data_IF_605360601708
#
_entry.id   IF_605360601708
#
_cell.length_a   1.000
_cell.length_b   1.000
_cell.length_c   1.000
_cell.angle_alpha   90.00
_cell.angle_beta   90.00
_cell.angle_gamma   90.00
#
_symmetry.space_group_name_H-M   'P 1'
#
loop_
_entity.id
_entity.type
_entity.pdbx_description
1 polymer ?
#
# COMPACT_ATOMS: atom_id res chain seq x y z
N UNK A 1 -1.69 24.11 20.08
CA UNK A 1 -1.59 25.16 18.81
C UNK A 1 -2.37 25.62 19.23
N UNK A 2 -2.14 27.22 18.65
CA UNK A 2 -3.07 28.72 18.32
C UNK A 2 -4.45 27.92 17.02
N UNK A 3 -5.36 28.26 17.31
CA UNK A 3 -6.43 27.81 16.46
C UNK A 3 -5.91 29.11 15.01
N UNK A 4 -6.45 29.01 13.73
CA UNK A 4 -6.50 30.32 13.09
C UNK A 4 -7.28 31.49 13.18
N UNK A 5 -8.58 31.03 13.34
CA UNK A 5 -9.58 32.25 14.12
C UNK A 5 -8.81 32.94 15.31
N UNK A 6 -7.96 32.31 16.29
CA UNK A 6 -6.87 33.14 17.25
C UNK A 6 -5.58 33.73 16.46
N UNK A 7 -4.84 33.21 15.39
CA UNK A 7 -3.98 33.93 14.89
C UNK A 7 -4.48 35.11 14.15
N UNK A 8 -5.73 34.61 13.11
CA UNK A 8 -6.13 36.25 12.54
C UNK A 8 -6.94 37.08 13.25
N UNK A 9 -7.29 36.61 14.47
CA UNK A 9 -8.15 37.94 15.30
C UNK A 9 -6.87 39.02 15.95
N UNK A 10 -5.68 38.14 16.54
CA UNK A 10 -4.07 38.75 16.98
C UNK A 10 -3.92 39.99 15.68
N UNK A 11 -3.88 38.84 14.81
CA UNK A 11 -3.35 39.76 13.56
C UNK A 11 -3.95 41.35 13.04
N UNK A 12 -5.46 40.91 13.32
CA UNK A 12 -6.07 42.31 13.05
C UNK A 12 -6.13 42.76 14.33
N UNK A 13 -5.75 42.90 15.29
CA UNK A 13 -6.12 43.48 16.57
C UNK A 13 -4.67 44.43 16.81
N UNK A 14 -3.38 43.59 16.11
CA UNK A 14 -2.42 44.88 16.20
C UNK A 14 -1.98 45.74 15.72
N UNK A 15 -1.32 46.47 16.36
CA UNK A 15 -0.87 47.79 15.26
C UNK A 15 0.22 47.64 14.53
N UNK A 16 0.30 46.40 14.40
CA UNK A 16 1.99 46.29 13.70
C UNK A 16 2.13 45.00 13.17
N UNK A 17 2.79 44.57 12.18
CA UNK A 17 3.07 43.19 11.92
C UNK A 17 4.05 42.18 12.51
N UNK A 18 4.25 41.48 13.56
CA UNK A 18 5.32 41.33 14.30
C UNK A 18 5.59 39.21 13.35
N UNK A 19 5.89 39.76 12.66
CA UNK A 19 7.41 38.14 11.79
C UNK A 19 7.35 37.50 13.00
N UNK A 20 8.12 37.70 13.80
CA UNK A 20 8.54 36.50 15.11
C UNK A 20 7.22 35.41 15.96
N UNK A 21 6.31 36.08 15.49
CA UNK A 21 4.95 35.79 16.14
C UNK A 21 4.68 34.68 15.08
N UNK A 22 4.92 35.19 14.12
CA UNK A 22 3.95 34.15 12.52
C UNK A 22 4.42 33.02 12.04
N UNK A 23 6.38 33.49 12.54
CA UNK A 23 7.03 32.01 12.17
C UNK A 23 6.87 30.80 13.42
N UNK A 24 6.79 31.65 14.60
CA UNK A 24 6.27 30.80 15.82
C UNK A 24 4.84 30.25 15.46
N UNK A 25 4.13 30.21 14.94
CA UNK A 25 2.67 29.63 14.66
C UNK A 25 2.94 29.34 13.42
N UNK A 26 3.83 28.84 12.57
CA UNK A 26 3.89 28.14 11.03
C UNK A 26 3.11 26.83 11.25
N UNK A 27 2.65 26.51 10.32
CA UNK A 27 1.94 25.33 9.73
C UNK A 27 3.32 24.21 9.80
N UNK A 28 3.21 23.19 10.43
CA UNK A 28 3.90 22.05 10.29
C UNK A 28 4.01 21.61 8.80
N UNK A 29 4.89 21.15 8.26
CA UNK A 29 5.48 20.60 6.91
C UNK A 29 4.32 19.39 6.67
N UNK A 30 4.04 18.70 5.31
CA UNK A 30 3.58 17.89 5.17
C UNK A 30 3.99 16.86 5.54
N UNK A 31 4.95 16.30 5.05
CA UNK A 31 5.70 14.81 6.44
C UNK A 31 5.61 14.78 7.65
N UNK A 32 5.59 15.73 8.11
CA UNK A 32 5.65 16.11 9.27
C UNK A 32 3.81 16.00 9.81
N UNK A 33 2.65 16.36 9.18
CA UNK A 33 1.72 16.10 9.50
C UNK A 33 1.40 15.19 9.20
N UNK A 34 1.49 14.36 8.15
CA UNK A 34 0.98 13.07 7.57
C UNK A 34 1.85 12.21 8.24
N UNK A 35 2.92 12.07 8.81
CA UNK A 35 3.25 11.73 10.26
C UNK A 35 2.91 11.25 11.19
N UNK A 36 2.16 12.44 11.92
CA UNK A 36 1.68 12.11 12.79
C UNK A 36 0.23 11.42 12.69
N UNK A 37 -0.28 11.63 11.85
CA UNK A 37 -1.48 11.28 11.44
C UNK A 37 -1.83 9.75 11.14
N UNK A 38 -0.39 9.49 10.81
CA UNK A 38 -0.46 7.73 10.26
C UNK A 38 -0.26 7.52 11.84
N UNK A 39 0.81 7.96 12.61
CA UNK A 39 1.18 7.64 14.09
C UNK A 39 -0.45 7.80 14.73
N UNK A 40 -1.26 8.13 15.03
CA UNK A 40 -2.49 8.50 15.61
C UNK A 40 -3.34 7.35 14.95
N UNK A 41 -3.11 6.79 14.05
CA UNK A 41 -3.72 5.67 13.91
C UNK A 41 -2.90 4.31 13.90
N UNK A 42 -1.87 4.11 13.93
CA UNK A 42 -1.01 2.74 14.07
C UNK A 42 -0.69 2.59 12.51
N UNK A 43 -1.12 3.19 11.48
CA UNK A 43 -0.50 2.82 10.23
C UNK A 43 0.70 3.15 9.82
N UNK A 44 1.40 2.23 9.43
CA UNK A 44 2.91 2.34 8.73
C UNK A 44 3.40 2.92 7.19
N UNK A 45 3.78 3.77 7.09
CA UNK A 45 3.99 4.23 5.69
C UNK A 45 4.28 2.99 4.74
N UNK A 46 4.73 1.68 4.46
CA UNK A 46 4.64 0.91 4.42
C UNK A 46 3.30 0.10 3.94
N UNK A 47 2.47 0.35 4.54
CA UNK A 47 1.09 -0.19 4.31
C UNK A 47 0.30 0.94 3.86
N UNK A 48 0.01 2.05 3.58
CA UNK A 48 0.09 3.49 3.09
C UNK A 48 0.12 3.48 1.61
N UNK A 49 1.57 2.83 1.14
CA UNK A 49 2.29 2.70 -0.40
C UNK A 49 1.82 1.98 -1.01
N UNK A 50 1.38 0.56 -0.20
CA UNK A 50 1.17 -0.86 -0.44
C UNK A 50 -0.66 -0.05 -1.48
N UNK A 51 -1.48 0.05 0.01
CA UNK A 51 -2.43 0.73 -0.32
C UNK A 51 -3.10 1.88 -1.33
N UNK A 52 -2.33 2.39 -1.46
CA UNK A 52 -2.13 3.51 -2.52
C UNK A 52 -1.86 3.45 -3.96
N UNK A 53 -1.12 1.30 -4.10
CA UNK A 53 -0.51 0.91 -4.99
C UNK A 53 0.46 2.01 -5.91
N UNK A 54 1.43 2.52 -5.31
CA UNK A 54 2.34 3.28 -5.81
C UNK A 54 3.98 2.43 -5.48
N UNK A 55 4.84 3.03 -6.14
CA UNK A 55 6.02 2.00 -6.55
C UNK A 55 6.49 2.82 -5.24
N UNK A 56 7.22 1.49 -4.59
CA UNK A 56 7.99 2.16 -3.16
C UNK A 56 9.25 2.78 -3.01
N UNK A 57 9.58 3.07 -4.38
CA UNK A 57 10.72 3.98 -4.31
C UNK A 57 9.97 5.80 -4.16
N UNK A 58 9.32 5.74 -5.42
CA UNK A 58 8.24 6.96 -5.61
C UNK A 58 7.42 7.26 -4.15
N UNK A 59 6.67 6.24 -3.60
CA UNK A 59 6.00 6.39 -2.24
C UNK A 59 6.75 6.93 -1.08
N UNK A 60 7.82 6.16 -0.74
CA UNK A 60 8.93 6.92 0.34
C UNK A 60 9.21 8.62 -0.24
N UNK A 61 9.43 8.93 -1.59
CA UNK A 61 10.26 10.23 -1.89
C UNK A 61 9.38 10.99 -1.74
N UNK A 62 7.50 10.61 -1.70
CA UNK A 62 6.61 11.16 -1.35
C UNK A 62 6.16 11.42 0.21
N UNK A 63 5.88 10.39 0.91
CA UNK A 63 6.41 10.51 2.50
C UNK A 63 7.46 11.30 3.36
N UNK A 64 8.42 11.39 2.28
CA UNK A 64 9.65 12.25 2.75
C UNK A 64 9.48 13.94 2.86
N UNK A 65 8.59 13.99 1.93
CA UNK A 65 8.16 15.80 1.24
C UNK A 65 9.21 15.87 0.01
N UNK A 66 10.04 15.18 0.02
CA UNK A 66 11.13 15.04 -1.49
C UNK A 66 10.45 15.47 -2.45
N UNK A 67 9.23 15.09 -2.80
CA UNK A 67 7.91 15.01 -3.95
C UNK A 67 6.64 15.30 -3.83
N UNK A 68 5.85 16.01 -4.35
CA UNK A 68 5.03 16.70 -4.21
C UNK A 68 3.59 15.48 -4.86
N UNK A 69 2.91 15.17 -3.43
CA UNK A 69 1.98 14.60 -3.95
C UNK A 69 0.50 15.07 -4.74
N UNK A 70 0.03 13.86 -5.95
CA UNK A 70 -0.92 14.84 -6.54
C UNK A 70 -2.15 14.87 -5.87
N UNK A 71 -2.87 15.65 -6.07
CA UNK A 71 -4.54 15.83 -5.41
C UNK A 71 -5.19 14.50 -5.15
N UNK A 72 -5.65 14.01 -6.18
CA UNK A 72 -6.08 12.54 -6.52
C UNK A 72 -5.56 11.67 -5.29
N UNK A 73 -4.16 11.94 -5.52
CA UNK A 73 -2.92 10.49 -4.43
C UNK A 73 -3.46 11.03 -3.11
N UNK A 74 -3.56 12.44 -2.58
CA UNK A 74 -4.09 13.15 -1.00
C UNK A 74 -5.13 12.88 -0.76
N UNK A 75 -6.31 12.89 -2.02
CA UNK A 75 -7.93 12.11 -1.91
C UNK A 75 -7.63 10.86 -1.44
N UNK A 76 -7.09 9.75 -2.04
CA UNK A 76 -7.45 8.64 -1.90
C UNK A 76 -6.39 8.33 -0.08
N UNK A 77 -5.31 9.30 -0.33
CA UNK A 77 -4.90 9.02 1.28
C UNK A 77 -5.71 9.11 2.04
N UNK A 78 -6.29 10.60 2.29
CA UNK A 78 -7.58 11.31 3.55
C UNK A 78 -8.50 9.80 3.27
N UNK A 79 -8.56 9.42 2.44
CA UNK A 79 -9.59 8.17 2.26
C UNK A 79 -8.92 6.63 3.28
N UNK A 80 -8.11 6.27 2.49
CA UNK A 80 -7.59 4.93 3.17
C UNK A 80 -7.56 5.51 4.81
N UNK A 81 -6.87 6.75 5.17
CA UNK A 81 -6.86 6.91 6.50
C UNK A 81 -8.22 7.44 7.39
N UNK A 82 -9.82 7.29 6.68
CA UNK A 82 -10.78 8.03 6.95
C UNK A 82 -10.43 8.91 8.36
N UNK A 83 -10.18 10.24 7.36
CA UNK A 83 -9.87 11.30 8.43
C UNK A 83 -11.20 11.82 8.07
N UNK A 84 -11.49 13.25 9.17
CA UNK A 84 -12.44 14.45 8.88
C UNK A 84 -12.43 14.68 8.13
N UNK A 85 -13.46 15.78 7.35
CA UNK A 85 -13.15 16.52 6.62
C UNK A 85 -12.72 17.90 6.41
N UNK A 86 -12.27 17.90 7.83
CA UNK A 86 -11.15 18.88 8.12
C UNK A 86 -9.97 18.60 7.97
N UNK A 87 -9.65 17.27 8.75
CA UNK A 87 -7.74 17.09 8.77
C UNK A 87 -8.06 16.43 7.31
N UNK A 88 -8.86 16.43 6.47
CA UNK A 88 -8.93 15.85 4.65
C UNK A 88 -8.28 17.32 4.34
N UNK A 89 -8.86 18.69 4.43
CA UNK A 89 -9.01 19.41 3.79
C UNK A 89 -7.10 19.89 4.58
N UNK A 90 -6.87 20.18 5.76
CA UNK A 90 -5.68 20.47 5.99
C UNK A 90 -4.94 19.51 5.36
N UNK A 91 -4.80 18.43 5.42
CA UNK A 91 -3.66 17.33 4.40
C UNK A 91 -3.92 18.10 3.01
N UNK A 92 -4.64 18.45 2.35
CA UNK A 92 -4.47 19.16 0.76
C UNK A 92 -3.72 20.05 0.52
N UNK A 93 -4.36 21.23 2.04
CA UNK A 93 -3.88 22.41 1.97
C UNK A 93 -2.05 22.49 1.93
N UNK A 94 -1.56 21.78 2.81
CA UNK A 94 -0.37 21.36 3.40
C UNK A 94 0.25 20.57 2.13
N UNK A 95 -0.91 20.08 1.43
CA UNK A 95 0.48 19.41 0.29
C UNK A 95 0.24 20.13 -1.15
N UNK A 96 -0.52 21.36 -1.01
CA UNK A 96 -0.31 22.40 -2.12
C UNK A 96 -1.53 22.23 -3.06
N UNK A 97 -2.54 21.36 -2.79
CA UNK A 97 -3.90 21.11 -3.28
C UNK A 97 -5.22 21.75 -3.38
N UNK A 98 -5.53 22.28 -4.32
CA UNK A 98 -7.09 23.06 -4.31
C UNK A 98 -7.59 22.35 -2.37
N UNK A 99 -8.45 23.02 -2.09
CA UNK A 99 -9.34 22.54 -0.93
C UNK A 99 -10.50 21.36 -1.82
N UNK A 100 -11.17 21.22 -0.93
CA UNK A 100 -12.21 19.98 -1.11
C UNK A 100 -13.52 20.96 -1.32
N UNK A 101 -14.54 21.26 -2.50
CA UNK A 101 -15.39 21.85 -3.16
C UNK A 101 -16.33 21.35 -3.08
N UNK A 102 -17.66 21.59 -2.55
CA UNK A 102 -18.66 20.29 -2.81
C UNK A 102 -19.49 20.65 -4.20
N UNK A 103 -19.25 21.95 -4.71
CA UNK A 103 -20.02 22.04 -5.87
C UNK A 103 -19.22 20.94 -6.97
N UNK A 104 -17.98 20.70 -6.38
CA UNK A 104 -17.70 19.82 -7.84
C UNK A 104 -17.93 18.39 -7.54
N UNK A 105 -18.77 17.35 -8.61
CA UNK A 105 -19.09 16.51 -8.64
C UNK A 105 -18.10 15.53 -7.83
N UNK A 106 -16.75 15.31 -7.84
CA UNK A 106 -15.69 14.34 -7.46
C UNK A 106 -15.71 14.55 -6.36
N UNK A 107 -15.08 15.77 -5.46
CA UNK A 107 -15.35 16.39 -4.72
C UNK A 107 -16.33 16.34 -3.55
N UNK A 108 -17.64 16.32 -4.14
CA UNK A 108 -18.94 16.32 -3.30
C UNK A 108 -18.84 14.52 -3.25
N UNK A 109 -18.47 13.87 -3.80
CA UNK A 109 -18.39 12.21 -3.18
C UNK A 109 -17.13 11.88 -2.26
N UNK A 110 -15.93 12.47 -2.79
CA UNK A 110 -14.62 12.18 -1.25
C UNK A 110 -15.77 12.80 -0.40
N UNK A 111 -16.34 14.11 -0.20
CA UNK A 111 -16.41 14.15 1.31
C UNK A 111 -17.76 13.62 1.84
N UNK A 112 -18.75 12.93 0.77
CA UNK A 112 -19.48 12.07 1.56
C UNK A 112 -19.25 10.68 1.83
N UNK A 113 -17.78 10.59 1.18
CA UNK A 113 -17.51 8.80 1.42
C UNK A 113 -16.48 9.11 3.04
N UNK A 114 -16.10 10.44 3.34
CA UNK A 114 -15.23 10.62 4.47
C UNK A 114 -16.54 10.50 5.24
N UNK A 115 -17.44 11.74 5.26
CA UNK A 115 -18.45 11.67 6.66
C UNK A 115 -19.05 10.32 6.70
N UNK A 116 -19.72 9.62 6.05
CA UNK A 116 -20.24 8.08 6.21
C UNK A 116 -18.86 7.29 6.54
N UNK A 117 -17.58 7.11 6.80
CA UNK A 117 -16.37 6.72 6.92
C UNK A 117 -16.78 5.12 6.36
N UNK A 118 -16.71 5.44 5.15
CA UNK A 118 -16.62 4.20 4.03
C UNK A 118 -15.33 3.59 4.21
N UNK A 119 -15.53 2.25 3.83
CA UNK A 119 -14.10 1.28 4.05
C UNK A 119 -13.76 2.10 2.15
N UNK A 120 -12.47 2.03 1.77
CA UNK A 120 -11.50 2.56 1.09
C UNK A 120 -11.77 1.85 -0.11
N UNK A 121 -12.17 0.79 -0.27
CA UNK A 121 -12.37 -0.03 -1.10
C UNK A 121 -13.46 0.00 -2.12
N UNK A 122 -14.77 0.95 -1.08
CA UNK A 122 -15.96 1.04 -1.49
C UNK A 122 -15.97 2.56 -1.75
N UNK A 123 -15.60 3.17 -0.92
CA UNK A 123 -15.42 4.41 -1.53
C UNK A 123 -14.92 4.93 -2.89
N UNK A 124 -13.95 4.30 -3.17
CA UNK A 124 -13.03 4.17 -4.56
C UNK A 124 -14.01 3.48 -5.60
N UNK A 125 -14.39 2.55 -5.13
CA UNK A 125 -15.78 1.81 -6.36
C UNK A 125 -16.68 3.10 -6.75
N UNK A 126 -17.03 3.92 -5.84
CA UNK A 126 -18.09 4.97 -5.21
C UNK A 126 -17.91 6.08 -6.26
N UNK A 127 -16.73 6.34 -5.80
CA UNK A 127 -15.92 8.03 -6.32
C UNK A 127 -15.74 7.69 -7.87
N UNK A 128 -14.86 6.32 -8.23
CA UNK A 128 -14.38 6.49 -9.61
C UNK A 128 -14.76 5.36 -10.59
N UNK A 129 -15.93 4.45 -10.05
CA UNK A 129 -16.29 3.30 -10.43
C UNK A 129 -17.24 3.70 -11.80
N UNK A 130 -17.89 4.88 -12.04
CA UNK A 130 -18.72 5.05 -12.97
C UNK A 130 -17.88 5.57 -14.55
N UNK A 131 -16.45 5.83 -14.29
CA UNK A 131 -15.64 6.23 -15.58
C UNK A 131 -14.76 5.31 -15.98
N UNK A 132 -14.68 4.07 -15.27
CA UNK A 132 -14.14 3.05 -16.26
C UNK A 132 -14.95 2.21 -16.85
N UNK A 133 -15.97 2.61 -16.91
CA UNK A 133 -16.95 1.93 -18.23
C UNK A 133 -16.93 2.58 -19.62
N UNK A 134 -16.21 3.57 -19.60
CA UNK A 134 -15.84 4.08 -21.31
C UNK A 134 -14.92 3.98 -22.18
N UNK A 135 -14.04 3.21 -21.62
CA UNK A 135 -12.93 2.15 -21.98
C UNK A 135 -13.04 1.24 -22.17
N UNK A 136 -13.44 0.52 -23.30
CA UNK A 136 -13.90 -0.68 -23.61
C UNK A 136 -11.88 -1.52 -23.75
N UNK A 137 -11.94 -2.89 -22.82
CA UNK A 137 -11.10 -3.87 -23.13
C UNK A 137 -9.80 -3.47 -22.88
N UNK A 138 -8.97 -2.79 -21.76
CA UNK A 138 -8.22 -3.00 -21.00
C UNK A 138 -7.54 -2.60 -19.30
N UNK A 139 -8.06 -3.60 -18.40
CA UNK A 139 -7.69 -2.97 -17.24
C UNK A 139 -8.83 -2.69 -15.89
N UNK A 140 -8.93 -4.37 -15.06
CA UNK A 140 -9.23 -3.90 -13.89
C UNK A 140 -8.67 -2.79 -13.11
N UNK A 141 -9.14 -1.79 -12.36
CA UNK A 141 -8.66 -1.21 -11.43
C UNK A 141 -7.08 -0.90 -11.15
N UNK A 142 -6.27 -0.51 -11.79
CA UNK A 142 -4.64 -0.48 -10.96
C UNK A 142 -4.33 -0.54 -9.66
N UNK A 143 -5.27 0.21 -8.82
CA UNK A 143 -5.43 0.64 -7.68
C UNK A 143 -6.12 0.10 -6.32
N UNK A 144 -7.12 -1.33 -7.03
CA UNK A 144 -7.34 -1.88 -6.03
C UNK A 144 -6.79 -3.26 -5.75
N UNK A 145 -6.54 -3.75 -6.94
CA UNK A 145 -5.80 -5.22 -6.65
C UNK A 145 -4.54 -5.64 -5.81
N UNK A 146 -4.15 -4.36 -5.49
CA UNK A 146 -3.09 -4.48 -4.75
C UNK A 146 -3.33 -5.13 -2.95
N UNK A 147 -4.83 -5.07 -2.99
CA UNK A 147 -5.39 -5.72 -1.36
C UNK A 147 -6.11 -6.67 -1.49
N UNK A 148 -6.16 -7.01 -2.25
CA UNK A 148 -6.82 -8.28 -2.92
C UNK A 148 -6.05 -9.90 -3.24
N UNK A 149 -4.87 -9.62 -2.67
CA UNK A 149 -3.87 -10.88 -2.32
C UNK A 149 -4.06 -11.02 -1.35
N UNK A 150 -4.51 -12.00 -0.75
CA UNK A 150 -4.97 -12.61 0.89
C UNK A 150 -3.35 -13.01 1.09
N UNK A 151 -3.61 -12.80 2.52
CA UNK A 151 -1.91 -12.86 3.45
C UNK A 151 -1.85 -14.63 2.86
N UNK A 152 -0.14 -14.47 3.22
CA UNK A 152 0.76 -16.14 2.82
C UNK A 152 0.75 -16.63 3.97
N UNK A 153 -0.63 -16.83 4.49
CA UNK A 153 -1.26 -17.46 5.55
C UNK A 153 -1.28 -19.09 5.16
N UNK A 154 -0.05 -19.90 4.49
CA UNK A 154 0.37 -21.26 4.23
C UNK A 154 2.00 -21.51 3.46
N UNK A 155 2.85 -20.58 4.74
CA UNK A 155 4.06 -21.08 4.98
C UNK A 155 3.79 -22.55 4.66
N UNK A 156 4.03 -23.36 3.50
CA UNK A 156 3.87 -24.94 3.52
C UNK A 156 5.80 -25.03 4.20
N UNK A 157 6.29 -26.27 5.02
CA UNK A 157 7.10 -25.60 5.46
C UNK A 157 8.23 -26.77 4.63
N UNK A 158 8.00 -27.93 3.83
CA UNK A 158 8.17 -28.63 2.86
C UNK A 158 8.81 -27.64 1.86
N UNK A 159 9.65 -26.95 1.67
CA UNK A 159 10.70 -27.22 0.04
C UNK A 159 12.02 -26.04 0.75
N UNK A 160 12.69 -26.35 1.49
CA UNK A 160 14.56 -25.94 1.48
C UNK A 160 14.81 -26.81 0.81
N UNK A 161 14.98 -26.68 -0.36
CA UNK A 161 15.71 -27.80 -1.34
C UNK A 161 16.13 -27.07 -2.44
N UNK A 162 17.27 -26.34 -2.58
CA UNK A 162 17.98 -25.85 -3.18
C UNK A 162 18.22 -26.48 -4.76
N UNK A 163 17.81 -25.66 -5.55
CA UNK A 163 18.60 -25.74 -7.06
C UNK A 163 17.28 -25.14 -8.20
N UNK A 164 17.82 -24.68 -9.28
CA UNK A 164 17.25 -24.21 -10.18
C UNK A 164 15.80 -24.22 -11.18
N UNK A 165 15.92 -23.16 -11.89
CA UNK A 165 15.34 -23.08 -13.05
C UNK A 165 13.88 -24.02 -13.77
N UNK A 166 12.80 -24.01 -13.89
CA UNK A 166 12.41 -24.47 -15.00
C UNK A 166 10.69 -23.75 -15.00
N UNK A 167 10.07 -23.26 -16.09
CA UNK A 167 8.94 -23.17 -16.25
C UNK A 167 7.57 -22.76 -15.37
N UNK A 168 6.95 -21.80 -15.53
CA UNK A 168 6.39 -20.97 -17.15
C UNK A 168 6.12 -22.34 -18.01
N UNK A 169 5.12 -22.85 -17.56
CA UNK A 169 4.16 -23.72 -18.32
C UNK A 169 2.73 -24.58 -16.98
N UNK A 170 1.94 -23.68 -16.58
CA UNK A 170 0.80 -24.32 -15.87
C UNK A 170 -0.44 -22.88 -16.02
N UNK A 171 -0.36 -21.85 -16.74
CA UNK A 171 -1.20 -21.29 -16.57
C UNK A 171 -2.79 -21.51 -18.02
N UNK A 172 -2.76 -22.84 -18.39
CA UNK A 172 -4.40 -22.98 -18.60
C UNK A 172 -4.74 -24.75 -18.55
N UNK A 173 -6.07 -24.75 -18.46
CA UNK A 173 -6.67 -26.23 -19.11
C UNK A 173 -7.01 -26.99 -17.74
N UNK A 174 -7.46 -27.54 -17.00
CA UNK A 174 -9.31 -28.39 -17.25
C UNK A 174 -8.74 -29.29 -16.23
N UNK A 175 -9.69 -28.94 -15.06
CA UNK A 175 -10.01 -30.80 -13.56
C UNK A 175 -10.74 -31.07 -15.33
N UNK A 176 -10.28 -32.44 -15.35
CA UNK A 176 -10.88 -33.49 -15.73
C UNK A 176 -10.72 -35.00 -14.79
N UNK A 177 -11.06 -35.58 -13.73
CA UNK A 177 -11.50 -37.21 -13.54
C UNK A 177 -10.50 -37.71 -14.44
N UNK A 178 -9.51 -38.76 -13.87
CA UNK A 178 -9.35 -39.84 -14.00
C UNK A 178 -8.24 -40.56 -13.18
N UNK A 179 -8.09 -41.88 -12.83
CA UNK A 179 -7.51 -42.32 -11.59
C UNK A 179 -6.19 -42.74 -11.68
N UNK A 180 -5.68 -43.31 -10.68
CA UNK A 180 -4.39 -43.87 -9.95
C UNK A 180 -3.86 -45.24 -11.28
N UNK A 181 -2.54 -44.96 -11.58
CA UNK A 181 -1.87 -46.29 -12.28
C UNK A 181 -1.95 -46.17 -13.47
N UNK A 182 -0.56 -45.43 -14.38
CA UNK A 182 0.13 -46.62 -15.06
C UNK A 182 1.61 -46.36 -14.97
N UNK A 183 2.57 -47.20 -14.78
CA UNK A 183 3.85 -46.91 -14.60
C UNK A 183 4.70 -46.17 -15.02
N UNK A 184 5.46 -45.27 -14.28
CA UNK A 184 6.45 -44.40 -15.27
C UNK A 184 7.61 -45.38 -15.37
N UNK A 185 8.28 -45.03 -16.78
CA UNK A 185 9.09 -45.39 -17.53
C UNK A 185 10.69 -45.12 -16.74
N UNK A 186 11.16 -45.48 -15.34
CA UNK A 186 12.37 -45.16 -15.42
C UNK A 186 13.27 -46.21 -15.86
N UNK A 187 13.69 -45.91 -17.03
CA UNK A 187 15.25 -46.73 -17.52
C UNK A 187 15.70 -45.80 -18.16
N UNK A 188 16.40 -44.58 -17.52
CA UNK A 188 16.99 -43.60 -17.79
C UNK A 188 17.83 -42.45 -16.46
N UNK A 189 17.72 -43.13 -15.69
CA UNK A 189 18.14 -41.99 -14.57
C UNK A 189 19.51 -42.94 -13.35
N UNK A 190 20.75 -42.87 -13.68
CA UNK A 190 21.73 -43.69 -12.46
C UNK A 190 21.52 -42.52 -11.28
N UNK A 191 20.79 -42.11 -10.57
CA UNK A 191 21.48 -41.78 -9.45
C UNK A 191 20.02 -42.01 -7.75
N UNK A 192 19.70 -43.40 -7.94
CA UNK A 192 18.76 -43.92 -6.65
C UNK A 192 19.03 -45.89 -6.49
N UNK A 193 20.04 -45.49 -5.86
CA UNK A 193 19.82 -47.05 -4.86
C UNK A 193 20.84 -46.44 -3.39
N UNK A 194 19.95 -46.03 -2.53
CA UNK A 194 19.06 -47.10 -1.27
C UNK A 194 19.99 -48.23 -1.00
N UNK A 195 19.86 -48.53 0.27
CA UNK A 195 19.63 -48.18 1.60
C UNK A 195 20.54 -48.82 2.52
N UNK A 196 20.73 -48.57 3.79
CA UNK A 196 20.83 -49.15 4.60
C UNK A 196 22.29 -49.77 5.25
N UNK A 197 23.00 -49.47 6.34
CA UNK A 197 23.53 -50.06 7.14
C UNK A 197 24.09 -49.19 8.94
N UNK A 198 23.34 -49.96 9.76
CA UNK A 198 24.18 -49.18 10.73
C UNK A 198 24.84 -50.17 10.97
N UNK A 199 26.33 -50.05 10.90
CA UNK A 199 27.48 -50.18 11.63
C UNK A 199 29.00 -49.74 11.65
N UNK A 200 29.83 -49.63 12.46
CA UNK A 200 30.71 -49.27 12.88
C UNK A 200 31.69 -47.91 12.88
N UNK A 201 31.49 -46.94 14.26
CA UNK A 201 32.97 -46.59 14.67
C UNK A 201 34.02 -46.86 13.84
N UNK A 202 34.68 -45.98 14.49
CA UNK A 202 36.38 -45.76 13.55
C UNK A 202 36.85 -43.96 13.13
N UNK A 203 36.68 -43.87 14.70
CA UNK A 203 37.79 -42.54 14.14
C UNK A 203 39.32 -43.39 13.76
N UNK A 204 39.85 -42.39 12.74
CA UNK A 204 41.84 -41.90 12.92
C UNK A 204 41.81 -41.31 11.72
N UNK A 205 41.96 -40.08 12.38
CA UNK A 205 43.57 -39.32 11.44
C UNK A 205 44.31 -39.64 9.58
N UNK A 206 44.07 -38.68 9.81
CA UNK A 206 45.43 -37.77 8.65
C UNK A 206 46.72 -38.53 8.49
N UNK A 207 47.80 -38.11 7.71
CA UNK A 207 47.89 -37.93 5.99
C UNK A 207 49.04 -38.84 5.18
N UNK A 208 49.32 -38.68 4.11
CA UNK A 208 50.35 -38.39 3.42
C UNK A 208 50.07 -38.25 2.23
#
# INVERSE_FOLDING_TARGET
>A
MSTTQEILHRLAASDGYDEAYVLRHQAPSFAEYLRQQLQARGISRAQLIRALCVERAYGYQLLNGTRRMSRTLLMRTALYLKMTVQDAQRLLRLGGAAALYARDRLDARVIFALEKGMSYEDAWLFIWGEEEKKHGDSGLPRGILCYRRKPMTEVNPCKHGIWGYCFFCCWRRRCRRRPMRTRCPTRACPFFRRENAWARCGWTTVPL
#
